data_IF_897365084280
#
_entry.id   IF_897365084280
#
_cell.length_a   1.000
_cell.length_b   1.000
_cell.length_c   1.000
_cell.angle_alpha   90.00
_cell.angle_beta   90.00
_cell.angle_gamma   90.00
#
_symmetry.space_group_name_H-M   'P 1'
#
loop_
_entity.id
_entity.type
_entity.pdbx_description
1 polymer ?
#
# COMPACT_ATOMS: atom_id res chain seq x y z
N UNK A 1 13.63 -26.74 -21.55
CA UNK A 1 14.03 -25.28 -21.62
C UNK A 1 12.44 -24.95 -21.62
N UNK A 2 11.96 -24.46 -20.69
CA UNK A 2 10.60 -23.58 -20.48
C UNK A 2 11.20 -22.30 -20.67
N UNK A 3 10.14 -21.56 -22.22
CA UNK A 3 10.24 -20.07 -22.77
C UNK A 3 8.68 -19.89 -21.58
N UNK A 4 8.42 -19.38 -20.89
CA UNK A 4 7.27 -18.59 -20.86
C UNK A 4 6.58 -17.26 -21.33
N UNK A 5 5.46 -17.90 -22.38
CA UNK A 5 4.67 -16.94 -23.30
C UNK A 5 3.53 -16.34 -23.03
N UNK A 6 3.10 -15.48 -22.79
CA UNK A 6 2.14 -14.27 -22.13
C UNK A 6 1.94 -14.02 -22.98
N UNK A 7 0.34 -13.90 -23.44
CA UNK A 7 -0.43 -13.93 -24.28
C UNK A 7 -1.67 -13.24 -23.75
N UNK A 8 -0.99 -11.87 -23.73
CA UNK A 8 -2.36 -10.55 -23.35
C UNK A 8 -3.03 -10.51 -24.30
N UNK A 9 -4.15 -10.75 -24.69
CA UNK A 9 -5.13 -10.90 -25.62
C UNK A 9 -6.31 -9.68 -24.36
N UNK A 10 -5.88 -8.35 -25.09
CA UNK A 10 -6.55 -7.22 -24.84
C UNK A 10 -7.86 -7.18 -25.17
N UNK A 11 -8.76 -7.35 -24.71
CA UNK A 11 -10.83 -7.30 -25.07
C UNK A 11 -10.73 -6.28 -24.46
N UNK A 12 -10.56 -5.29 -25.59
CA UNK A 12 -11.81 -3.94 -25.78
C UNK A 12 -13.16 -4.50 -25.42
N UNK A 13 -13.58 -4.34 -24.15
CA UNK A 13 -14.97 -4.94 -23.95
C UNK A 13 -15.53 -3.40 -22.91
N UNK A 14 -15.86 -2.35 -23.55
CA UNK A 14 -16.37 -1.41 -23.17
C UNK A 14 -17.76 -1.80 -22.79
N UNK A 15 -17.94 -2.10 -21.50
CA UNK A 15 -18.97 -2.27 -20.75
C UNK A 15 -18.85 -0.87 -19.22
N UNK A 16 -20.35 -0.61 -19.20
CA UNK A 16 -19.60 1.22 -18.28
C UNK A 16 -20.40 0.29 -16.96
N UNK A 17 -19.76 -1.03 -16.53
CA UNK A 17 -19.94 -1.23 -14.93
C UNK A 17 -19.27 -0.11 -13.92
N UNK A 18 -19.52 1.04 -13.90
CA UNK A 18 -19.12 1.86 -12.70
C UNK A 18 -19.24 1.97 -11.17
N UNK A 19 -19.11 0.68 -10.63
CA UNK A 19 -19.49 0.65 -9.44
C UNK A 19 -17.95 1.07 -9.19
N UNK A 20 -17.75 1.87 -8.94
CA UNK A 20 -16.69 2.44 -8.00
C UNK A 20 -16.38 2.12 -6.97
N UNK A 21 -16.16 1.13 -6.59
CA UNK A 21 -15.25 0.09 -5.78
C UNK A 21 -14.17 1.22 -5.10
N UNK A 22 -14.46 2.44 -4.38
CA UNK A 22 -13.38 3.58 -4.27
C UNK A 22 -12.31 2.66 -3.37
N UNK A 23 -10.91 2.08 -3.99
CA UNK A 23 -9.96 1.24 -3.67
C UNK A 23 -9.96 2.45 -2.06
N UNK A 24 -9.63 2.13 -1.05
CA UNK A 24 -9.09 2.40 0.53
C UNK A 24 -7.74 3.23 -0.01
N UNK A 25 -7.64 4.43 0.14
CA UNK A 25 -6.53 5.60 -0.05
C UNK A 25 -5.79 5.42 1.84
N UNK A 26 -5.08 4.34 2.00
CA UNK A 26 -4.93 3.69 3.09
C UNK A 26 -3.27 3.25 3.19
N UNK A 27 -2.45 4.17 4.14
CA UNK A 27 -0.74 4.01 4.20
C UNK A 27 -0.51 3.44 5.51
N UNK A 28 -0.61 1.93 5.04
CA UNK A 28 0.32 0.75 6.53
C UNK A 28 1.48 1.09 6.47
N UNK A 29 2.16 1.27 7.66
CA UNK A 29 3.28 1.37 8.34
C UNK A 29 3.25 0.62 9.63
N UNK A 30 4.30 -0.48 9.45
CA UNK A 30 4.70 -1.57 10.74
C UNK A 30 5.50 -1.43 11.03
N UNK A 31 5.67 -1.08 12.19
CA UNK A 31 7.15 -0.82 13.09
C UNK A 31 7.41 -2.08 14.33
N UNK A 32 8.52 -2.60 13.81
CA UNK A 32 9.10 -3.93 15.02
C UNK A 32 9.16 -3.65 16.43
N UNK A 33 9.30 -2.49 16.84
CA UNK A 33 9.43 -1.54 18.15
C UNK A 33 8.74 -0.79 18.45
N UNK A 34 8.86 -0.91 19.73
CA UNK A 34 7.65 0.83 20.59
C UNK A 34 7.76 2.05 19.91
N UNK A 35 8.74 2.11 18.86
CA UNK A 35 9.20 3.61 18.52
C UNK A 35 9.64 3.65 16.83
N UNK A 36 9.17 4.89 16.07
CA UNK A 36 9.84 4.29 14.98
C UNK A 36 11.31 5.13 15.02
N UNK A 37 12.07 4.05 14.37
CA UNK A 37 13.58 4.62 14.56
C UNK A 37 13.56 6.24 14.40
N UNK A 38 14.22 7.37 14.57
CA UNK A 38 14.52 8.44 14.28
C UNK A 38 15.13 8.40 12.86
N UNK A 39 16.28 7.62 12.42
CA UNK A 39 16.73 7.42 10.85
C UNK A 39 15.44 7.31 9.87
N UNK A 40 13.99 6.84 10.50
CA UNK A 40 13.07 6.72 9.13
C UNK A 40 12.03 8.10 9.43
N UNK A 41 12.26 8.72 10.39
CA UNK A 41 11.51 9.89 10.72
C UNK A 41 11.12 11.15 9.37
N UNK A 42 12.51 11.35 8.43
CA UNK A 42 12.57 12.28 7.51
C UNK A 42 11.77 11.13 6.15
N UNK A 43 11.96 9.96 5.68
CA UNK A 43 11.47 9.28 5.11
C UNK A 43 9.76 9.08 5.60
N UNK A 44 9.73 9.15 6.41
CA UNK A 44 8.03 9.11 7.01
C UNK A 44 7.30 10.20 6.84
N UNK A 45 7.88 11.14 7.25
CA UNK A 45 7.63 12.63 6.78
C UNK A 45 7.45 12.67 5.09
N UNK A 46 8.50 12.47 4.09
CA UNK A 46 8.00 12.87 2.97
C UNK A 46 6.75 11.51 2.49
N UNK A 47 6.59 10.53 3.18
CA UNK A 47 5.45 9.79 2.65
C UNK A 47 4.17 10.17 3.06
N UNK A 48 4.21 10.83 4.73
CA UNK A 48 2.69 11.40 4.90
C UNK A 48 2.62 12.58 3.63
N UNK A 49 3.30 13.66 3.69
CA UNK A 49 3.59 14.74 2.90
C UNK A 49 3.24 14.21 1.55
N UNK A 50 3.50 12.96 0.65
CA UNK A 50 3.31 12.86 -0.74
C UNK A 50 1.99 11.91 -0.45
N UNK A 51 1.49 10.89 0.03
CA UNK A 51 0.13 10.79 0.47
C UNK A 51 -0.88 11.67 1.37
N UNK A 52 -0.96 12.81 1.54
CA UNK A 52 -1.40 13.49 2.77
C UNK A 52 -2.90 13.37 2.35
N UNK A 53 -3.87 12.57 1.17
CA UNK A 53 -5.13 12.41 1.04
C UNK A 53 -4.94 10.94 1.41
N UNK A 54 -4.02 10.35 2.27
CA UNK A 54 -4.36 8.85 2.44
C UNK A 54 -4.64 9.02 3.97
N UNK A 55 -5.52 7.60 4.52
CA UNK A 55 -5.15 7.64 5.80
C UNK A 55 -4.43 6.84 6.25
N UNK A 56 -3.41 7.72 7.17
CA UNK A 56 -2.10 7.21 8.11
C UNK A 56 -2.04 5.99 9.35
N UNK A 57 -2.32 4.78 9.15
CA UNK A 57 -2.26 3.56 10.02
C UNK A 57 -0.92 3.34 10.63
N UNK A 58 -0.43 3.50 11.61
CA UNK A 58 0.74 3.09 12.03
C UNK A 58 0.49 1.72 13.42
N UNK A 59 1.17 0.53 13.16
CA UNK A 59 0.93 -0.17 13.57
C UNK A 59 2.34 -0.59 14.41
N UNK A 60 2.40 -0.84 15.58
CA UNK A 60 3.51 -1.33 16.59
C UNK A 60 3.44 -2.61 16.47
N UNK A 61 4.22 -3.14 16.37
CA UNK A 61 4.14 -4.75 16.64
C UNK A 61 4.91 -5.33 18.20
N UNK A 62 4.14 -4.45 18.91
CA UNK A 62 4.30 -4.87 20.53
C UNK A 62 3.42 -5.13 21.11
N UNK A 63 2.91 -6.89 21.06
CA UNK A 63 1.96 -7.04 21.80
C UNK A 63 0.20 -7.50 21.44
N UNK A 64 0.97 -8.38 19.64
CA UNK A 64 0.17 -9.39 18.97
C UNK A 64 1.27 -10.49 18.39
N UNK A 65 1.86 -11.23 19.13
CA UNK A 65 2.51 -12.56 18.63
C UNK A 65 3.07 -13.22 20.27
N UNK A 66 2.03 -13.53 21.29
CA UNK A 66 2.33 -14.15 22.21
C UNK A 66 1.16 -14.63 22.95
#
# INVERSE_FOLDING_TARGET
>A
MFSPHVNVTLEDQAEPVHSSTQIPRILHQTCKNQTIPEIWAEPQKSCLKAYSNFEYKQNLITALDR
#
